data_IF_964026704357
#
_entry.id   IF_964026704357
#
_cell.length_a   1.000
_cell.length_b   1.000
_cell.length_c   1.000
_cell.angle_alpha   90.00
_cell.angle_beta   90.00
_cell.angle_gamma   90.00
#
_symmetry.space_group_name_H-M   'P 1'
#
loop_
_entity.id
_entity.type
_entity.pdbx_description
1 polymer ?
#
# COMPACT_ATOMS: atom_id res chain seq x y z
N UNK A 1 9.79 14.88 -13.97
CA UNK A 1 8.35 13.82 -13.88
C UNK A 1 7.57 13.98 -15.43
N UNK A 2 7.34 12.74 -15.80
CA UNK A 2 6.85 11.78 -16.82
C UNK A 2 5.49 11.46 -16.56
N UNK A 3 4.43 11.70 -17.29
CA UNK A 3 3.18 11.35 -17.30
C UNK A 3 2.81 10.64 -18.45
N UNK A 4 2.22 8.97 -18.52
CA UNK A 4 1.13 8.69 -19.68
C UNK A 4 -0.24 9.22 -18.79
N UNK A 5 -1.00 10.09 -19.51
CA UNK A 5 -2.56 10.68 -19.41
C UNK A 5 -2.34 10.50 -18.08
N UNK A 6 -2.00 12.34 -18.26
CA UNK A 6 -1.60 13.27 -16.84
C UNK A 6 -2.65 13.19 -16.43
N UNK A 7 -4.08 13.29 -17.02
CA UNK A 7 -5.38 13.73 -16.19
C UNK A 7 -5.17 13.07 -15.59
N UNK A 8 -5.68 11.33 -15.85
CA UNK A 8 -5.99 10.40 -14.90
C UNK A 8 -4.87 9.83 -13.81
N UNK A 9 -3.29 10.70 -14.02
CA UNK A 9 -2.72 10.45 -12.98
C UNK A 9 -2.81 11.74 -11.73
N UNK A 10 -4.18 12.74 -11.86
CA UNK A 10 -4.45 13.72 -10.97
C UNK A 10 -5.83 13.17 -10.58
N UNK A 11 -6.65 11.86 -11.11
CA UNK A 11 -7.91 11.76 -10.70
C UNK A 11 -7.54 10.50 -8.91
N UNK A 12 -8.52 10.94 -8.02
CA UNK A 12 -8.41 9.77 -6.92
C UNK A 12 -9.33 8.55 -7.07
N UNK A 13 -8.61 7.69 -6.89
CA UNK A 13 -9.32 6.32 -6.36
C UNK A 13 -8.58 5.65 -5.54
N UNK A 14 -9.60 4.52 -5.01
CA UNK A 14 -9.69 3.77 -3.74
C UNK A 14 -7.75 3.49 -3.83
N UNK A 15 -6.84 3.21 -2.60
CA UNK A 15 -5.75 3.12 -3.23
C UNK A 15 -5.35 1.42 -2.40
N UNK A 16 -6.45 0.84 -2.23
CA UNK A 16 -6.20 -0.77 -1.79
C UNK A 16 -5.71 -1.33 -1.19
N UNK A 17 -4.51 -2.03 -1.22
CA UNK A 17 -3.29 -2.69 -0.55
C UNK A 17 -2.08 -1.69 -0.62
N UNK A 18 -2.40 -0.82 -1.72
CA UNK A 18 -1.23 -0.09 -1.70
C UNK A 18 -1.09 1.00 -0.73
N UNK A 19 -2.26 0.93 0.22
CA UNK A 19 -2.66 1.80 2.17
C UNK A 19 -1.12 0.84 2.91
N UNK A 20 -1.33 -0.38 2.80
CA UNK A 20 -0.29 -1.23 3.17
C UNK A 20 1.08 -0.73 3.59
N UNK A 21 1.57 0.17 2.87
CA UNK A 21 2.56 1.06 2.74
C UNK A 21 2.69 1.56 4.42
N UNK A 22 1.51 2.56 4.31
CA UNK A 22 1.09 3.89 5.34
C UNK A 22 1.15 2.93 6.35
N UNK A 23 0.34 2.01 6.46
CA UNK A 23 -0.15 1.29 7.70
C UNK A 23 1.07 0.83 8.27
N UNK A 24 1.68 -0.02 7.71
CA UNK A 24 3.31 -0.41 8.04
C UNK A 24 3.89 0.60 8.91
N UNK A 25 4.47 1.61 8.53
CA UNK A 25 4.79 2.97 9.01
C UNK A 25 3.87 3.32 10.13
N UNK A 26 2.86 3.70 9.93
CA UNK A 26 2.07 3.80 11.15
C UNK A 26 2.30 2.79 12.54
N UNK A 27 1.91 1.74 12.37
CA UNK A 27 2.35 0.51 13.17
C UNK A 27 3.64 0.79 13.58
N UNK A 28 4.55 1.09 13.41
CA UNK A 28 6.01 0.65 13.34
C UNK A 28 6.15 2.28 14.30
N UNK A 29 5.74 3.38 13.90
CA UNK A 29 5.85 4.79 14.45
C UNK A 29 4.71 4.48 15.90
N UNK A 30 4.14 3.74 16.10
CA UNK A 30 2.58 4.06 17.01
C UNK A 30 3.48 2.61 17.98
N UNK A 31 4.11 2.22 18.01
CA UNK A 31 4.99 1.14 18.41
C UNK A 31 4.10 0.22 18.55
N UNK A 32 2.78 -0.41 17.65
CA UNK A 32 2.24 -1.58 17.68
C UNK A 32 3.05 -2.82 17.09
N UNK A 33 3.97 -2.11 16.12
CA UNK A 33 4.67 -3.36 15.18
C UNK A 33 6.28 -2.77 15.81
N UNK A 34 6.95 -3.82 16.24
CA UNK A 34 8.54 -2.98 16.72
C UNK A 34 9.71 -3.65 15.51
N UNK A 35 9.16 -4.23 14.66
CA UNK A 35 10.24 -4.83 13.15
C UNK A 35 9.18 -5.81 12.14
N UNK A 36 10.02 -5.98 11.11
CA UNK A 36 9.83 -6.81 10.03
C UNK A 36 9.14 -8.39 11.01
N UNK A 37 9.61 -8.53 11.80
CA UNK A 37 9.29 -10.28 12.41
C UNK A 37 7.80 -10.13 13.51
N UNK A 38 7.43 -8.55 13.90
CA UNK A 38 6.33 -8.41 14.42
C UNK A 38 5.08 -9.13 13.80
N UNK A 39 4.56 -10.46 14.57
CA UNK A 39 3.38 -11.18 14.68
C UNK A 39 2.40 -10.77 15.11
N UNK A 40 0.76 -11.11 14.07
CA UNK A 40 -0.35 -10.72 15.15
C UNK A 40 -0.75 -12.10 14.73
N UNK A 41 -1.62 -12.63 15.77
CA UNK A 41 -2.02 -13.44 16.50
C UNK A 41 -3.22 -14.29 14.93
N UNK A 42 -3.48 -15.13 14.48
CA UNK A 42 -4.31 -15.47 13.57
C UNK A 42 -5.72 -15.89 14.48
N UNK A 43 -6.99 -15.95 14.05
CA UNK A 43 -8.32 -15.36 14.60
C UNK A 43 -8.82 -16.46 14.88
N UNK A 44 -8.34 -18.06 13.70
CA UNK A 44 -9.35 -18.88 13.50
C UNK A 44 -9.66 -19.20 12.34
N UNK A 45 -10.10 -17.63 12.07
CA UNK A 45 -11.18 -17.44 10.76
C UNK A 45 -10.64 -18.28 9.04
N UNK A 46 -11.20 -18.90 8.32
CA UNK A 46 -10.76 -19.88 7.38
C UNK A 46 -10.80 -18.53 6.02
N UNK A 47 -9.83 -18.17 5.71
CA UNK A 47 -9.92 -16.60 4.50
C UNK A 47 -10.19 -17.69 3.56
N UNK A 48 -9.91 -16.87 2.39
CA UNK A 48 -10.15 -17.36 0.73
C UNK A 48 -8.65 -17.78 0.74
N UNK A 49 -7.78 -16.95 0.97
CA UNK A 49 -6.13 -17.06 0.83
C UNK A 49 -5.90 -18.02 1.63
N UNK A 50 -5.39 -19.09 1.66
CA UNK A 50 -4.73 -19.95 2.31
C UNK A 50 -3.35 -19.18 3.05
N UNK A 51 -2.77 -18.41 2.65
CA UNK A 51 -1.45 -18.07 3.28
C UNK A 51 -2.07 -17.04 4.32
N UNK A 52 -3.08 -16.86 4.55
CA UNK A 52 -3.56 -15.74 5.76
C UNK A 52 -3.92 -16.56 6.55
N UNK A 53 -4.25 -18.00 6.24
CA UNK A 53 -4.60 -19.49 7.42
C UNK A 53 -3.67 -19.10 8.51
N UNK A 54 -2.90 -18.39 9.55
CA UNK A 54 -1.96 -18.85 9.91
C UNK A 54 -1.34 -17.46 10.84
N UNK A 55 -0.54 -17.42 12.20
CA UNK A 55 -0.08 -16.48 12.47
C UNK A 55 1.14 -15.88 11.34
N UNK A 56 0.77 -14.21 11.47
CA UNK A 56 1.76 -13.65 10.38
C UNK A 56 2.86 -12.79 10.87
N UNK A 57 4.02 -12.39 10.43
CA UNK A 57 5.01 -11.23 10.63
C UNK A 57 4.27 -10.32 9.75
N UNK A 58 5.09 -8.72 10.40
CA UNK A 58 5.05 -7.64 9.43
C UNK A 58 5.22 -8.32 8.22
N UNK A 59 5.92 -9.05 7.58
CA UNK A 59 6.86 -9.24 6.26
C UNK A 59 6.03 -10.07 5.59
N UNK A 60 5.63 -10.96 6.02
CA UNK A 60 4.63 -12.06 5.47
C UNK A 60 3.44 -11.57 5.20
N UNK A 61 2.81 -10.68 5.88
CA UNK A 61 1.48 -9.81 6.21
C UNK A 61 1.73 -8.77 4.72
N UNK A 62 2.82 -8.21 4.14
CA UNK A 62 2.89 -6.98 3.70
C UNK A 62 3.02 -8.18 1.78
N UNK A 63 3.80 -8.70 2.26
CA UNK A 63 4.12 -9.79 1.15
C UNK A 63 2.57 -11.08 0.28
N UNK A 64 2.19 -11.22 1.59
CA UNK A 64 0.20 -11.83 1.18
C UNK A 64 -0.30 -11.06 0.72
N UNK A 65 -0.31 -9.83 0.87
CA UNK A 65 -1.53 -8.55 1.16
C UNK A 65 -2.22 -8.55 2.21
N UNK A 66 -2.41 -9.42 3.20
CA UNK A 66 -3.14 -9.72 4.25
C UNK A 66 -3.60 -8.47 4.72
N UNK A 67 -5.25 -8.83 4.77
CA UNK A 67 -6.01 -7.61 4.97
C UNK A 67 -6.08 -7.71 6.47
N UNK A 68 -6.74 -8.79 7.26
CA UNK A 68 -6.74 -9.04 8.62
C UNK A 68 -5.73 -8.39 9.39
N UNK A 69 -4.06 -8.46 9.13
CA UNK A 69 -3.74 -8.26 9.55
C UNK A 69 -2.95 -7.02 10.10
N UNK A 70 -3.16 -6.06 8.73
CA UNK A 70 -3.30 -4.51 8.70
C UNK A 70 -4.53 -3.97 9.05
N UNK A 71 -5.61 -4.75 9.63
CA UNK A 71 -6.69 -4.13 10.05
C UNK A 71 -6.49 -3.80 11.47
N UNK A 72 -6.13 -5.26 12.17
CA UNK A 72 -5.65 -5.23 13.02
C UNK A 72 -4.15 -3.57 13.46
N UNK A 73 -3.51 -4.07 12.77
CA UNK A 73 -2.71 -2.63 12.91
C UNK A 73 -3.24 -1.24 12.96
N UNK A 74 -4.18 -1.10 12.42
CA UNK A 74 -4.87 0.59 11.94
C UNK A 74 -5.65 0.51 13.41
N UNK A 75 -6.20 -0.42 13.46
CA UNK A 75 -7.25 -0.37 14.64
C UNK A 75 -6.48 -0.02 16.27
N UNK A 76 -5.49 -0.80 16.23
CA UNK A 76 -4.05 -0.79 17.40
C UNK A 76 -2.94 0.67 17.33
N UNK A 77 -3.55 1.70 16.04
CA UNK A 77 -2.96 2.60 16.07
C UNK A 77 -4.01 3.65 15.97
N UNK A 78 -5.46 3.58 16.15
CA UNK A 78 -6.13 4.52 16.41
C UNK A 78 -6.89 5.33 15.47
N UNK A 79 -8.13 5.50 15.22
CA UNK A 79 -8.47 6.82 13.73
C UNK A 79 -7.82 8.40 14.30
N UNK A 80 -7.33 8.51 15.98
CA UNK A 80 -7.43 9.86 16.08
C UNK A 80 -5.74 10.24 15.30
N UNK A 81 -4.61 9.21 15.74
CA UNK A 81 -3.17 8.92 15.26
C UNK A 81 -3.11 8.85 13.50
N UNK A 82 -3.99 8.12 12.64
CA UNK A 82 -4.29 7.54 11.33
C UNK A 82 -4.67 9.26 10.73
N UNK A 83 -5.72 9.57 11.31
CA UNK A 83 -5.95 11.08 10.56
C UNK A 83 -5.09 11.73 10.86
N UNK A 84 -4.18 11.76 12.33
CA UNK A 84 -2.91 12.98 11.98
C UNK A 84 -2.03 12.86 11.13
N UNK A 85 -1.71 11.94 11.13
CA UNK A 85 -0.85 11.12 10.02
C UNK A 85 -0.70 11.03 8.42
N UNK A 86 -2.04 10.64 8.21
CA UNK A 86 -2.95 11.06 6.86
C UNK A 86 -2.52 12.96 6.42
N UNK A 87 -3.08 13.43 7.23
CA UNK A 87 -2.65 14.77 7.19
C UNK A 87 -1.21 14.68 7.30
N UNK A 88 -0.45 15.20 8.20
CA UNK A 88 0.85 15.25 7.75
C UNK A 88 1.63 14.63 6.81
N UNK A 89 1.38 12.89 6.31
CA UNK A 89 1.94 12.82 5.26
C UNK A 89 1.36 13.70 3.73
N UNK A 90 0.26 14.52 3.93
CA UNK A 90 -1.10 14.59 2.66
C UNK A 90 -1.45 13.83 1.83
N UNK A 91 -2.09 12.60 2.72
CA UNK A 91 -2.12 11.46 1.52
C UNK A 91 -4.03 11.38 1.20
N UNK A 92 -3.62 11.93 -0.53
CA UNK A 92 -4.82 12.07 -0.57
C UNK A 92 -6.48 12.87 -0.38
N UNK A 93 -7.24 12.60 0.05
CA UNK A 93 -8.36 13.21 0.46
C UNK A 93 -8.59 13.05 2.11
N UNK A 94 -7.62 12.28 2.78
CA UNK A 94 -7.78 11.85 4.36
C UNK A 94 -9.06 11.53 4.71
N UNK A 95 -10.01 10.70 4.01
CA UNK A 95 -10.94 10.55 4.74
C UNK A 95 -11.25 9.41 4.93
N UNK A 96 -11.66 9.21 6.55
CA UNK A 96 -11.40 7.76 6.99
C UNK A 96 -12.85 7.62 8.13
N UNK A 97 -13.92 8.63 7.24
CA UNK A 97 -15.26 8.63 8.08
C UNK A 97 -15.44 7.50 7.97
N UNK A 98 -15.67 6.60 6.53
CA UNK A 98 -15.83 4.75 6.90
C UNK A 98 -14.87 3.88 7.46
N UNK A 99 -14.70 4.30 8.87
CA UNK A 99 -13.64 3.57 9.19
C UNK A 99 -13.35 2.18 9.19
N UNK A 100 -14.63 1.48 9.16
CA UNK A 100 -15.05 -0.33 9.35
C UNK A 100 -14.95 -0.33 7.42
N UNK A 101 -14.91 0.27 6.77
CA UNK A 101 -15.65 -0.08 5.45
C UNK A 101 -16.75 0.02 4.55
N UNK A 102 -17.12 -0.18 3.66
CA UNK A 102 -18.21 0.15 2.96
C UNK A 102 -19.51 -1.70 2.92
N UNK A 103 -18.89 -1.92 4.10
CA UNK A 103 -19.18 -4.00 4.22
C UNK A 103 -19.00 -4.59 2.58
N UNK A 104 -18.33 -4.59 2.15
CA UNK A 104 -18.23 -5.14 0.73
C UNK A 104 -17.79 -6.64 0.80
N UNK A 105 -16.89 -7.02 1.92
CA UNK A 105 -16.65 -8.01 2.58
C UNK A 105 -17.85 -8.62 3.92
N UNK A 106 -18.26 -9.90 3.38
CA UNK A 106 -19.50 -10.61 4.76
C UNK A 106 -18.15 -10.38 5.87
N UNK A 107 -17.16 -10.95 5.99
CA UNK A 107 -16.11 -10.61 7.31
C UNK A 107 -15.32 -9.37 7.71
N UNK A 108 -15.63 -8.49 8.90
CA UNK A 108 -15.52 -7.42 8.94
C UNK A 108 -14.12 -6.85 9.17
N UNK A 109 -13.56 -7.79 9.56
CA UNK A 109 -11.77 -7.98 9.97
C UNK A 109 -11.22 -7.74 8.01
N UNK A 110 -11.92 -7.80 7.04
CA UNK A 110 -11.78 -7.80 5.44
C UNK A 110 -11.90 -6.71 4.81
N UNK A 111 -12.50 -5.49 5.79
CA UNK A 111 -13.57 -4.26 5.41
C UNK A 111 -12.12 -3.02 6.04
N UNK A 112 -12.38 -2.08 5.09
CA UNK A 112 -11.51 -1.02 5.95
C UNK A 112 -12.00 0.72 4.72
N UNK A 113 -11.80 1.92 5.78
CA UNK A 113 -11.73 3.17 4.52
C UNK A 113 -11.26 2.86 3.64
N UNK A 114 -10.03 2.07 3.12
CA UNK A 114 -9.19 2.29 2.26
C UNK A 114 -9.25 1.01 1.14
N UNK A 115 -9.78 0.34 1.52
CA UNK A 115 -10.90 -0.91 0.76
C UNK A 115 -12.18 -0.48 -0.01
N UNK A 116 -12.37 0.09 -1.26
CA UNK A 116 -13.47 0.81 -2.07
C UNK A 116 -14.13 1.35 -1.34
N UNK A 117 -13.62 2.60 -0.42
CA UNK A 117 -14.81 3.03 0.56
C UNK A 117 -13.98 4.81 0.87
N UNK A 118 -14.16 5.42 1.75
CA UNK A 118 -13.98 7.04 2.05
C UNK A 118 -12.29 7.52 1.35
N UNK A 119 -11.42 6.68 1.91
CA UNK A 119 -10.27 6.70 1.52
C UNK A 119 -9.93 6.95 -0.15
N UNK A 120 -9.25 8.09 -0.60
CA UNK A 120 -9.04 8.37 -2.25
C UNK A 120 -7.37 8.89 -2.30
N UNK A 121 -6.60 8.64 -3.36
CA UNK A 121 -5.66 9.29 -3.72
C UNK A 121 -5.69 8.49 -5.13
N UNK A 122 -4.59 10.02 -5.62
CA UNK A 122 -4.31 10.12 -7.08
C UNK A 122 -2.74 9.52 -7.39
N UNK A 123 -2.58 8.86 -8.59
CA UNK A 123 -1.70 8.25 -9.16
C UNK A 123 -0.22 9.45 -8.52
N UNK A 124 -0.14 10.72 -8.59
CA UNK A 124 0.43 11.71 -8.72
C UNK A 124 1.09 11.85 -6.79
N UNK A 125 0.03 11.69 -6.15
CA UNK A 125 -0.20 11.89 -4.57
C UNK A 125 0.81 10.68 -4.49
N UNK A 126 0.52 9.40 -4.77
CA UNK A 126 1.14 8.43 -4.36
C UNK A 126 2.71 8.68 -4.36
N UNK A 127 3.14 8.70 -5.41
CA UNK A 127 4.50 9.54 -5.59
C UNK A 127 4.99 10.02 -4.44
N UNK A 128 4.43 11.52 -4.52
CA UNK A 128 4.59 12.78 -3.60
C UNK A 128 4.29 12.24 -2.17
N UNK A 129 4.13 11.38 -1.75
CA UNK A 129 3.92 10.79 -0.25
C UNK A 129 5.39 9.66 -0.29
N UNK A 130 5.54 9.00 -1.05
CA UNK A 130 7.03 8.13 -0.85
C UNK A 130 7.67 9.13 -1.15
N UNK A 131 8.12 10.27 -2.16
CA UNK A 131 8.98 10.84 -2.11
C UNK A 131 9.35 11.81 -0.46
N UNK A 132 8.68 12.18 0.04
CA UNK A 132 8.23 12.73 1.67
C UNK A 132 8.79 11.75 2.35
N UNK A 133 8.23 10.41 2.33
CA UNK A 133 8.57 9.56 3.53
C UNK A 133 9.88 9.18 3.05
N UNK A 134 10.47 8.44 2.30
CA UNK A 134 12.30 8.65 1.73
C UNK A 134 13.27 9.16 1.54
N UNK A 135 12.70 10.86 1.35
CA UNK A 135 13.50 11.96 1.18
C UNK A 135 13.63 12.50 2.28
N UNK A 136 13.02 12.33 3.69
CA UNK A 136 13.31 13.26 4.76
C UNK A 136 12.22 14.08 4.88
N UNK A 137 11.00 13.93 4.43
CA UNK A 137 10.31 15.46 4.34
C UNK A 137 8.83 14.41 5.55
N UNK A 138 9.07 13.49 5.91
CA UNK A 138 8.19 12.91 7.03
C UNK A 138 8.80 12.73 8.53
N UNK A 139 7.74 12.86 9.89
CA UNK A 139 7.99 12.60 10.92
C UNK A 139 8.64 10.90 10.94
N UNK A 140 9.04 10.46 10.39
CA UNK A 140 9.38 8.91 10.36
C UNK A 140 10.63 8.94 10.50
N UNK A 141 11.02 7.76 11.37
CA UNK A 141 12.60 8.03 11.59
C UNK A 141 13.32 7.04 10.56
N UNK A 142 15.14 7.15 10.27
CA UNK A 142 15.23 6.47 9.55
C UNK A 142 14.93 4.72 9.45
N UNK A 143 14.87 4.12 10.72
CA UNK A 143 14.90 2.58 10.91
C UNK A 143 13.78 2.04 10.66
N UNK A 144 12.32 2.84 11.19
CA UNK A 144 11.10 2.63 10.29
C UNK A 144 11.00 2.98 8.74
N UNK A 145 11.85 3.42 8.10
CA UNK A 145 11.85 3.43 6.79
C UNK A 145 12.80 2.74 6.12
N UNK A 146 13.72 2.49 7.04
CA UNK A 146 14.46 0.99 6.42
C UNK A 146 14.17 -0.33 6.42
N UNK A 147 13.06 -0.40 8.01
CA UNK A 147 11.97 -1.79 8.07
C UNK A 147 11.06 -1.78 6.84
N UNK A 148 10.44 -0.41 6.35
CA UNK A 148 9.13 -0.43 5.72
C UNK A 148 9.99 -0.86 3.73
N UNK A 149 11.34 -0.31 4.12
CA UNK A 149 12.01 -0.37 2.52
C UNK A 149 12.47 -2.04 2.51
N UNK A 150 12.91 -2.79 3.46
CA UNK A 150 12.96 -4.26 3.43
C UNK A 150 12.24 -4.70 3.04
N UNK A 151 10.96 -4.40 3.57
CA UNK A 151 9.44 -5.39 2.99
C UNK A 151 8.87 -4.90 1.94
N UNK A 152 9.09 -3.86 1.36
CA UNK A 152 8.84 -3.63 0.10
C UNK A 152 9.42 -4.02 -1.29
N UNK A 153 10.22 -4.74 -0.47
CA UNK A 153 11.38 -5.28 -2.11
C UNK A 153 11.03 -5.93 -2.70
N UNK A 154 11.13 -6.28 -3.75
CA UNK A 154 10.42 -7.21 -4.96
C UNK A 154 11.95 -7.49 -6.14
N UNK A 155 11.87 -8.55 -6.19
CA UNK A 155 13.16 -9.02 -6.84
C UNK A 155 12.30 -9.25 -8.76
N UNK A 156 13.06 -9.08 -9.38
CA UNK A 156 12.62 -8.66 -10.83
C UNK A 156 13.24 -9.86 -11.42
N UNK A 157 12.94 -10.72 -12.37
CA UNK A 157 13.74 -11.78 -13.03
C UNK A 157 15.00 -11.56 -14.18
N UNK A 158 15.16 -9.82 -13.97
CA UNK A 158 16.47 -9.41 -14.87
C UNK A 158 17.11 -8.56 -13.94
N UNK A 159 16.73 -8.74 -12.59
CA UNK A 159 17.88 -8.40 -11.54
C UNK A 159 17.73 -6.75 -11.24
N UNK A 160 17.05 -5.98 -11.62
CA UNK A 160 16.41 -5.15 -11.66
C UNK A 160 15.72 -4.79 -9.86
N UNK A 161 15.78 -4.23 -8.80
CA UNK A 161 14.84 -3.84 -7.70
C UNK A 161 14.55 -3.57 -7.27
N UNK A 162 12.94 -3.39 -7.33
CA UNK A 162 11.82 -2.23 -7.66
C UNK A 162 11.49 -2.69 -5.87
N UNK A 163 10.88 -1.82 -5.18
CA UNK A 163 10.25 -1.26 -4.00
C UNK A 163 9.07 -0.98 -4.23
N UNK A 164 8.08 -1.68 -3.27
CA UNK A 164 6.81 -1.33 -4.02
C UNK A 164 5.65 -1.92 -3.61
N UNK A 165 4.36 -1.67 -3.41
CA UNK A 165 3.30 -2.74 -3.46
C UNK A 165 1.84 -2.50 -4.57
N UNK A 166 1.53 -3.46 -4.77
CA UNK A 166 0.52 -4.04 -5.84
C UNK A 166 -0.75 -3.37 -4.83
N UNK A 167 -1.93 -3.30 -5.44
CA UNK A 167 -3.42 -2.99 -5.02
C UNK A 167 -4.46 -3.84 -6.21
N UNK A 168 -5.08 -4.29 -5.67
CA UNK A 168 -6.27 -4.72 -6.94
C UNK A 168 -7.79 -4.29 -6.40
N UNK A 169 -8.53 -3.78 -7.01
CA UNK A 169 -9.99 -3.41 -7.12
C UNK A 169 -10.74 -4.49 -7.92
N UNK A 170 -11.90 -4.87 -6.97
CA UNK A 170 -13.05 -5.56 -7.59
C UNK A 170 -13.26 -5.32 -9.46
N UNK A 171 -13.01 -3.99 -9.43
CA UNK A 171 -13.99 -3.62 -10.89
C UNK A 171 -12.39 -3.10 -12.18
N UNK A 172 -11.59 -3.86 -11.73
CA UNK A 172 -10.76 -3.83 -12.89
C UNK A 172 -9.57 -2.93 -12.60
N UNK A 173 -9.73 -2.83 -11.05
CA UNK A 173 -8.65 -1.53 -10.40
C UNK A 173 -7.00 -2.28 -10.44
N UNK A 174 -6.37 -1.97 -10.93
CA UNK A 174 -4.76 -2.40 -10.52
C UNK A 174 -3.95 -1.39 -10.09
N UNK A 175 -2.89 -1.56 -9.10
CA UNK A 175 -2.20 -0.64 -8.77
C UNK A 175 -0.03 -1.18 -8.35
N UNK A 176 0.33 -0.17 -8.98
CA UNK A 176 1.84 -0.80 -8.50
C UNK A 176 2.67 0.74 -8.01
N UNK A 177 3.04 0.94 -6.56
CA UNK A 177 3.30 1.97 -6.06
C UNK A 177 4.51 1.58 -5.65
N UNK A 178 5.69 2.40 -5.64
CA UNK A 178 7.11 2.17 -5.34
C UNK A 178 8.21 2.97 -5.88
N UNK A 179 9.23 2.60 -6.13
CA UNK A 179 10.64 3.45 -6.19
C UNK A 179 11.59 2.13 -6.70
N UNK A 180 12.60 2.78 -7.57
CA UNK A 180 13.82 2.24 -8.21
C UNK A 180 14.97 3.08 -7.63
N UNK A 181 16.11 1.87 -7.20
CA UNK A 181 17.06 2.66 -6.44
C UNK A 181 17.90 3.05 -7.65
N UNK A 182 18.31 4.01 -8.22
CA UNK A 182 19.70 4.38 -8.90
C UNK A 182 20.87 5.12 -8.75
N UNK A 183 21.98 4.20 -8.18
CA UNK A 183 23.08 4.95 -7.27
C UNK A 183 22.34 5.40 -6.03
N UNK A 184 22.56 6.33 -5.85
CA UNK A 184 22.33 7.44 -4.53
C UNK A 184 20.89 7.80 -4.44
N UNK A 185 20.10 7.82 -5.96
CA UNK A 185 18.76 8.65 -5.87
C UNK A 185 17.66 7.32 -5.50
N UNK A 186 16.34 7.73 -5.60
CA UNK A 186 15.45 7.09 -5.57
C UNK A 186 14.75 7.72 -6.85
N UNK A 187 13.82 6.75 -7.97
CA UNK A 187 13.16 7.24 -9.03
C UNK A 187 11.83 6.21 -8.49
N UNK A 188 10.81 7.62 -8.27
CA UNK A 188 9.30 7.00 -7.56
C UNK A 188 8.57 7.06 -8.57
N UNK A 189 7.52 6.07 -8.81
CA UNK A 189 6.57 5.46 -9.81
C UNK A 189 5.12 5.32 -8.99
N UNK A 190 4.27 5.42 -9.84
CA UNK A 190 2.86 4.92 -9.54
C UNK A 190 2.77 4.77 -11.04
N UNK A 191 1.64 2.84 -11.08
CA UNK A 191 1.56 2.76 -11.96
C UNK A 191 -0.40 2.41 -11.75
N UNK A 192 -1.15 3.12 -12.08
CA UNK A 192 -3.05 2.90 -11.97
C UNK A 192 -3.37 2.36 -13.46
N UNK A 193 -4.05 1.13 -13.11
CA UNK A 193 -5.20 0.70 -14.35
C UNK A 193 -6.20 0.65 -13.81
N UNK A 194 -7.31 1.35 -14.72
CA UNK A 194 -9.20 1.49 -14.78
C UNK A 194 -9.71 0.71 -15.85
N UNK A 195 -9.70 -0.86 -15.70
CA UNK A 195 -10.56 -1.26 -16.88
C UNK A 195 -11.51 -1.77 -16.36
N UNK A 196 -13.08 -1.09 -16.03
CA UNK A 196 -14.09 -2.08 -15.76
C UNK A 196 -14.56 -3.02 -17.17
N UNK A 197 -14.50 -2.62 -17.96
CA UNK A 197 -14.92 -3.71 -19.25
C UNK A 197 -13.75 -4.68 -19.42
N UNK A 198 -12.85 -4.93 -18.75
CA UNK A 198 -11.88 -6.08 -18.63
C UNK A 198 -11.48 -5.68 -17.19
N UNK A 199 -11.67 -6.46 -16.12
CA UNK A 199 -11.48 -6.80 -14.70
C UNK A 199 -10.16 -7.21 -14.54
N UNK A 200 -10.10 -8.70 -15.09
CA UNK A 200 -9.45 -9.91 -15.37
C UNK A 200 -7.90 -8.96 -15.44
N UNK A 201 -7.92 -8.14 -16.45
CA UNK A 201 -6.53 -7.39 -17.33
C UNK A 201 -5.99 -6.58 -16.09
N UNK A 202 -6.88 -5.71 -15.98
CA UNK A 202 -6.35 -4.23 -15.03
C UNK A 202 -6.21 -5.09 -13.24
N UNK A 203 -4.81 -5.33 -13.16
CA UNK A 203 -5.11 -5.95 -11.33
C UNK A 203 -3.27 -5.44 -11.40
N UNK A 204 -3.29 -5.52 -10.15
CA UNK A 204 -1.89 -5.15 -9.27
C UNK A 204 -0.94 -5.99 -9.84
N UNK A 205 -0.79 -7.25 -10.50
CA UNK A 205 0.40 -8.00 -11.01
C UNK A 205 0.59 -7.11 -12.73
N UNK A 206 -0.70 -6.53 -13.26
CA UNK A 206 -0.52 -6.02 -14.52
C UNK A 206 0.26 -4.94 -14.64
N UNK A 207 0.02 -4.19 -13.11
CA UNK A 207 0.41 -2.67 -13.24
C UNK A 207 1.86 -3.18 -12.69
N UNK A 208 2.54 -4.07 -12.17
CA UNK A 208 3.59 -4.25 -11.95
C UNK A 208 4.46 -4.55 -12.77
N UNK A 209 3.96 -5.52 -13.72
CA UNK A 209 4.49 -6.04 -14.74
C UNK A 209 4.80 -4.89 -15.67
N UNK A 210 4.06 -3.15 -15.78
CA UNK A 210 4.53 -2.55 -16.54
C UNK A 210 5.51 -1.65 -15.78
N UNK A 211 5.32 -1.27 -14.31
CA UNK A 211 6.32 -0.63 -13.77
C UNK A 211 8.16 -0.99 -14.43
N UNK A 212 7.89 -2.66 -14.44
CA UNK A 212 8.82 -3.28 -14.65
C UNK A 212 10.02 -3.00 -16.34
N UNK A 213 8.96 -2.80 -17.18
CA UNK A 213 9.09 -2.09 -18.37
C UNK A 213 9.69 -1.12 -18.20
N UNK A 214 8.82 0.12 -17.63
CA UNK A 214 9.22 1.12 -17.69
C UNK A 214 10.46 1.56 -17.22
N UNK A 215 11.04 0.83 -15.99
CA UNK A 215 12.15 1.37 -14.83
C UNK A 215 13.27 0.39 -15.30
N UNK A 216 13.34 0.01 -16.56
CA UNK A 216 14.23 -0.67 -17.13
C UNK A 216 15.11 0.64 -18.06
N UNK A 217 13.81 1.34 -18.21
CA UNK A 217 14.87 2.49 -19.70
C UNK A 217 15.13 3.70 -19.03
#
# INVERSE_FOLDING_TARGET
>A
SYFYNKEMCMEQASPYSTFKIISALMGLHNGVIADETSAMEYNGTQYYNSAWNKDLSLREAFQTSCIWYFRQVIDAVGSAEVKKELEELQYGNRDITEWEGGDVNPLPELNGFWLDSSLRISPWEQVQVLARIFEGGSNYTKEETQILRSIMQNDTENGLILYGKTGTGPDGEGWFVGFVQNGEQNKYFAVYLNDSGNPETANGKKAKEIAEIIMRE
#
